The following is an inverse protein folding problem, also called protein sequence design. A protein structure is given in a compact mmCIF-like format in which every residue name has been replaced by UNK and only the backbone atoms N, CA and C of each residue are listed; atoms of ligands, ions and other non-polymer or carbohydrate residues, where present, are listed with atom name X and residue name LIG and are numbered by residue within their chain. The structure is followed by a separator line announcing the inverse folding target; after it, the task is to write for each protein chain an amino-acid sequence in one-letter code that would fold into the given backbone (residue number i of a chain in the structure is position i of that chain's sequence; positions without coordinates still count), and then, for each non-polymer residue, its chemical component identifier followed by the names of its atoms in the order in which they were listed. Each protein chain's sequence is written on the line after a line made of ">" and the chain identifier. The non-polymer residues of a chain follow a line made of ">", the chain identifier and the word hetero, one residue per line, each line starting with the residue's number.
data_IF_724857677765
#
_entry.id   IF_724857677765
#
_cell.length_a   1.000
_cell.length_b   1.000
_cell.length_c   1.000
_cell.angle_alpha   90.00
_cell.angle_beta   90.00
_cell.angle_gamma   90.00
#
_symmetry.space_group_name_H-M   'P 1'
#
loop_
_entity.id
_entity.type
_entity.pdbx_description
1 polymer ?
#
# COMPACT_ATOMS: atom_id res chain seq x y z
N UNK A 1 13.15 -0.84 -2.60
CA UNK A 1 13.12 -2.60 -3.22
C UNK A 1 11.38 -2.59 -3.68
N UNK A 2 11.59 -4.07 -4.75
CA UNK A 2 10.16 -4.30 -4.77
C UNK A 2 9.75 -5.34 -4.64
N UNK A 3 8.85 -6.06 -3.70
CA UNK A 3 7.98 -7.14 -3.62
C UNK A 3 7.17 -7.33 -4.00
N UNK A 4 6.90 -8.44 -5.11
CA UNK A 4 5.53 -9.18 -5.76
C UNK A 4 5.01 -10.52 -4.76
N UNK A 5 3.97 -10.55 -4.85
CA UNK A 5 3.10 -11.93 -3.67
C UNK A 5 1.97 -11.97 -4.41
N UNK A 6 1.71 -12.40 -5.76
CA UNK A 6 0.86 -12.85 -6.52
C UNK A 6 0.35 -11.47 -7.11
N UNK A 7 -0.97 -10.96 -7.47
CA UNK A 7 -1.27 -9.83 -7.99
C UNK A 7 -1.25 -8.51 -7.15
N UNK A 8 -0.14 -8.51 -5.77
CA UNK A 8 -0.41 -8.10 -4.75
C UNK A 8 1.62 -7.36 -5.03
N UNK A 9 1.69 -6.22 -5.23
CA UNK A 9 2.53 -5.23 -5.14
C UNK A 9 3.02 -4.40 -3.83
N UNK A 10 4.33 -4.67 -3.49
CA UNK A 10 4.91 -4.02 -2.09
C UNK A 10 6.06 -3.38 -2.66
N UNK A 11 5.87 -1.79 -3.37
CA UNK A 11 7.39 -1.00 -3.26
C UNK A 11 7.44 -0.24 -2.27
N UNK A 12 8.85 -0.47 -1.47
CA UNK A 12 9.88 0.13 -0.32
C UNK A 12 10.26 1.53 -1.03
N UNK A 13 10.21 2.41 -0.92
CA UNK A 13 10.82 3.63 -1.03
C UNK A 13 11.67 3.89 0.06
N UNK A 14 12.32 4.77 0.01
CA UNK A 14 13.24 5.58 1.15
C UNK A 14 12.37 6.52 2.08
N UNK A 15 11.22 7.07 1.63
CA UNK A 15 10.36 7.65 2.49
C UNK A 15 9.03 7.40 2.38
N UNK A 16 8.40 6.25 2.08
CA UNK A 16 7.64 5.64 1.97
C UNK A 16 7.38 3.87 1.77
N UNK A 17 6.33 2.96 2.05
CA UNK A 17 5.81 2.30 1.85
C UNK A 17 4.83 2.16 0.89
N UNK A 18 4.61 1.53 -0.09
CA UNK A 18 3.32 1.39 -1.25
C UNK A 18 3.01 0.14 -1.33
N UNK A 19 1.78 -0.02 -0.86
CA UNK A 19 0.90 -1.53 -1.36
C UNK A 19 -0.17 -1.83 -2.27
N UNK A 20 0.03 -2.06 -3.49
CA UNK A 20 -1.22 -2.21 -4.55
C UNK A 20 -1.45 -3.39 -5.03
N UNK A 21 -2.91 -3.99 -4.63
CA UNK A 21 -3.68 -5.22 -4.99
C UNK A 21 -5.48 -4.76 -4.92
N UNK A 22 -5.98 -5.61 -5.73
CA UNK A 22 -7.18 -5.57 -6.01
C UNK A 22 -7.96 -4.18 -6.16
N UNK A 23 -7.64 -3.44 -6.87
CA UNK A 23 -7.98 -1.64 -6.80
C UNK A 23 -7.97 -0.63 -5.55
N UNK A 24 -6.98 -1.11 -4.79
CA UNK A 24 -6.56 -0.91 -3.44
C UNK A 24 -5.06 -0.08 -3.03
N UNK A 25 -4.67 0.98 -2.90
CA UNK A 25 -3.42 1.42 -2.66
C UNK A 25 -3.45 1.77 -1.47
N UNK A 26 -2.22 1.19 -0.45
CA UNK A 26 -1.63 1.90 0.59
C UNK A 26 -0.63 2.90 0.75
N UNK A 27 -0.49 3.64 1.29
CA UNK A 27 0.78 4.48 1.40
C UNK A 27 0.79 4.97 2.73
N UNK A 28 2.36 4.37 3.67
CA UNK A 28 2.86 4.72 4.16
C UNK A 28 4.09 5.83 4.47
N UNK A 29 4.24 6.47 5.26
CA UNK A 29 5.06 7.59 5.28
C UNK A 29 5.05 8.20 6.80
N UNK A 30 5.85 9.28 6.97
CA UNK A 30 5.70 10.17 8.26
C UNK A 30 4.86 10.97 8.52
N UNK A 31 3.98 11.06 7.20
CA UNK A 31 2.58 11.74 7.69
C UNK A 31 1.08 11.02 7.59
N UNK A 32 1.66 9.24 8.35
CA UNK A 32 0.48 8.31 8.15
C UNK A 32 0.29 7.57 7.50
N UNK A 33 -1.28 6.81 7.51
CA UNK A 33 -1.54 6.07 6.88
C UNK A 33 -2.49 6.55 6.01
N UNK A 34 -2.75 6.56 4.38
CA UNK A 34 -3.27 6.98 3.59
C UNK A 34 -3.85 5.60 2.73
N UNK A 35 -4.87 5.42 2.49
CA UNK A 35 -5.49 4.16 1.82
C UNK A 35 -6.65 5.10 0.92
N UNK A 36 -6.25 3.94 -0.25
CA UNK A 36 -7.05 4.85 -1.68
C UNK A 36 -7.67 3.66 -1.94
N UNK A 37 -9.60 4.17 -2.57
CA UNK A 37 -10.02 2.32 -3.53
C UNK A 37 -10.31 1.40 -2.26
N UNK A 38 -11.15 0.91 -2.98
CA UNK A 38 -12.21 -0.30 -2.39
C UNK A 38 -12.81 0.14 -1.15
N UNK A 39 -13.03 -0.96 -0.55
CA UNK A 39 -13.79 -0.93 1.04
C UNK A 39 -12.79 -0.94 1.85
N UNK A 40 -12.87 -0.36 2.58
CA UNK A 40 -12.53 -0.18 4.22
C UNK A 40 -12.95 -0.96 5.12
N UNK A 41 -12.57 -1.90 5.50
CA UNK A 41 -12.89 -2.20 6.62
C UNK A 41 -11.75 -2.40 7.77
N UNK A 42 -12.27 -1.64 8.86
CA UNK A 42 -11.06 -1.22 10.18
C UNK A 42 -11.93 -1.91 11.20
N UNK A 43 -11.37 -3.21 12.40
CA UNK A 43 -11.98 -3.69 12.89
C UNK A 43 -11.45 -2.61 14.24
#
# INVERSE_FOLDING_TARGET
>A
ATIQVGETIINAKPDCVIIKAGGVEVIIDSNGLVVRGGELKAE
#
